data_IF_311956227340
#
_entry.id   IF_311956227340
#
_cell.length_a   1.000
_cell.length_b   1.000
_cell.length_c   1.000
_cell.angle_alpha   90.00
_cell.angle_beta   90.00
_cell.angle_gamma   90.00
#
_symmetry.space_group_name_H-M   'P 1'
#
loop_
_entity.id
_entity.type
_entity.pdbx_description
1 polymer ?
#
# COMPACT_ATOMS: atom_id res chain seq x y z
N UNK A 1 -17.88 6.97 9.18
CA UNK A 1 -17.77 5.24 8.92
C UNK A 1 -17.59 5.17 7.57
N UNK A 2 -19.03 5.28 6.42
CA UNK A 2 -19.09 5.14 5.17
C UNK A 2 -17.80 5.55 4.49
N UNK A 3 -17.24 7.26 4.79
CA UNK A 3 -16.35 7.89 3.86
C UNK A 3 -15.18 6.78 4.34
N UNK A 4 -14.72 6.64 5.66
CA UNK A 4 -13.31 5.58 5.82
C UNK A 4 -13.51 4.69 5.06
N UNK A 5 -14.51 3.76 4.96
CA UNK A 5 -14.89 2.77 4.02
C UNK A 5 -14.67 2.42 3.06
N UNK A 6 -14.88 3.80 1.81
CA UNK A 6 -14.67 4.06 0.78
C UNK A 6 -13.47 4.12 0.63
N UNK A 7 -12.46 5.16 1.82
CA UNK A 7 -11.13 5.21 1.50
C UNK A 7 -10.33 3.82 1.29
N UNK A 8 -10.51 2.94 2.30
CA UNK A 8 -9.75 1.57 2.63
C UNK A 8 -10.14 1.35 0.84
N UNK A 9 -11.66 0.94 0.89
CA UNK A 9 -12.13 0.17 -0.80
C UNK A 9 -11.42 0.77 -1.91
N UNK A 10 -11.30 2.14 -1.79
CA UNK A 10 -10.19 2.98 -2.98
C UNK A 10 -8.80 2.23 -3.04
N UNK A 11 -8.66 2.11 -1.88
CA UNK A 11 -6.89 2.19 -1.66
C UNK A 11 -6.68 0.44 -1.94
N UNK A 12 -7.65 -0.74 -1.55
CA UNK A 12 -7.63 -1.70 -1.94
C UNK A 12 -7.79 -2.16 -3.71
N UNK A 13 -8.55 -1.53 -4.16
CA UNK A 13 -8.84 -1.60 -5.83
C UNK A 13 -7.47 -0.73 -6.16
N UNK A 14 -6.97 0.02 -5.85
CA UNK A 14 -5.92 0.81 -6.85
C UNK A 14 -5.03 0.07 -6.43
N UNK A 15 -4.27 -0.54 -5.37
CA UNK A 15 -3.26 -1.41 -4.95
C UNK A 15 -3.19 -2.59 -5.50
N UNK A 16 -4.24 -3.49 -5.40
CA UNK A 16 -4.80 -4.45 -6.67
C UNK A 16 -4.03 -3.95 -7.98
N UNK A 17 -4.83 -3.13 -8.66
CA UNK A 17 -4.61 -2.87 -9.57
C UNK A 17 -3.13 -2.54 -10.03
N UNK A 18 -2.32 -2.07 -9.24
CA UNK A 18 -0.60 -1.59 -9.19
C UNK A 18 0.09 -2.75 -9.38
N UNK A 19 -0.87 -3.92 -8.07
CA UNK A 19 0.59 -4.98 -8.15
C UNK A 19 0.23 -5.92 -9.37
N UNK A 20 -1.33 -6.04 -10.13
CA UNK A 20 -1.45 -7.09 -11.05
C UNK A 20 -0.32 -6.47 -12.49
N UNK A 21 -0.26 -4.89 -12.22
CA UNK A 21 0.55 -4.67 -13.26
C UNK A 21 2.31 -4.21 -13.15
N UNK A 22 2.67 -4.32 -11.84
CA UNK A 22 3.93 -4.94 -11.86
C UNK A 22 4.34 -6.68 -11.95
N UNK A 23 3.30 -7.07 -11.77
CA UNK A 23 3.71 -8.78 -11.74
C UNK A 23 3.74 -9.13 -13.15
N UNK A 24 2.49 -8.18 -13.67
CA UNK A 24 2.18 -8.17 -15.50
C UNK A 24 3.67 -8.08 -16.20
N UNK A 25 4.38 -6.53 -15.55
CA UNK A 25 5.57 -6.63 -16.26
C UNK A 25 6.79 -7.09 -16.07
N UNK A 26 6.98 -8.44 -14.84
CA UNK A 26 7.83 -9.14 -15.02
C UNK A 26 7.62 -10.69 -15.65
N UNK A 27 6.03 -11.11 -15.91
CA UNK A 27 5.66 -11.73 -17.25
C UNK A 27 5.65 -11.66 -18.44
N UNK A 28 5.52 -9.84 -18.70
CA UNK A 28 5.32 -9.33 -20.13
C UNK A 28 6.50 -10.15 -21.03
N UNK A 29 7.59 -10.33 -21.31
CA UNK A 29 8.53 -11.29 -21.78
C UNK A 29 7.69 -12.86 -22.18
N UNK A 30 6.76 -13.46 -21.68
CA UNK A 30 6.33 -14.78 -21.62
C UNK A 30 5.42 -14.44 -22.77
N UNK A 31 4.85 -13.45 -23.00
CA UNK A 31 3.49 -13.31 -23.94
C UNK A 31 4.14 -12.58 -25.35
N UNK A 32 3.33 -13.58 -26.55
CA UNK A 32 3.54 -12.59 -28.07
C UNK A 32 3.00 -11.34 -28.35
N UNK A 33 4.13 -10.44 -28.32
CA UNK A 33 3.94 -8.55 -28.33
C UNK A 33 3.35 -8.54 -30.08
N UNK A 34 1.62 -8.31 -29.70
CA UNK A 34 1.41 -7.39 -31.11
C UNK A 34 1.61 -6.52 -31.22
N UNK A 35 1.17 -6.01 -29.63
CA UNK A 35 1.23 -4.30 -29.64
C UNK A 35 2.52 -3.77 -29.22
N UNK A 36 2.32 -2.71 -30.11
CA UNK A 36 3.66 -1.85 -30.70
C UNK A 36 4.13 -0.89 -29.28
N UNK A 37 2.97 -0.48 -28.24
CA UNK A 37 3.36 0.27 -27.24
C UNK A 37 3.97 -0.66 -26.36
N UNK A 38 3.85 -2.04 -26.31
CA UNK A 38 3.95 -2.76 -25.16
C UNK A 38 5.27 -3.45 -25.59
N UNK A 39 5.67 -3.53 -26.53
CA UNK A 39 7.29 -4.21 -27.56
C UNK A 39 7.87 -2.54 -26.82
N UNK A 40 7.69 -1.34 -27.72
CA UNK A 40 8.63 -0.03 -27.16
C UNK A 40 8.71 -0.13 -25.33
N UNK A 41 7.82 -0.31 -24.45
CA UNK A 41 7.61 -0.31 -23.00
C UNK A 41 8.94 -1.35 -22.58
N UNK A 42 8.91 -2.67 -23.45
CA UNK A 42 9.39 -3.86 -22.50
C UNK A 42 11.00 -3.67 -23.22
N UNK A 43 11.09 -3.34 -25.07
CA UNK A 43 12.71 -3.26 -24.93
C UNK A 43 13.09 -1.75 -24.57
N UNK A 44 12.14 -0.61 -23.91
CA UNK A 44 13.13 0.58 -23.17
C UNK A 44 13.46 -0.01 -21.94
N UNK A 45 12.56 -0.68 -20.87
CA UNK A 45 12.47 -0.61 -19.70
C UNK A 45 12.83 -2.22 -19.05
N UNK A 46 12.65 -3.30 -19.61
CA UNK A 46 12.71 -4.40 -19.33
C UNK A 46 13.20 -5.59 -20.28
N UNK A 47 14.05 -5.41 -21.24
CA UNK A 47 14.85 -6.18 -22.04
C UNK A 47 15.87 -6.86 -21.71
N UNK A 48 15.72 -7.90 -21.95
CA UNK A 48 16.69 -8.92 -21.46
C UNK A 48 16.73 -10.55 -22.14
N UNK A 49 18.17 -9.92 -22.76
CA UNK A 49 18.40 -11.04 -23.94
C UNK A 49 18.35 -12.49 -23.27
N UNK A 50 18.76 -12.89 -22.73
CA UNK A 50 18.88 -14.15 -21.90
C UNK A 50 17.54 -14.84 -21.67
N UNK A 51 16.59 -13.86 -20.60
CA UNK A 51 15.49 -14.58 -20.49
C UNK A 51 14.15 -14.70 -21.53
N UNK A 52 14.19 -14.07 -22.46
CA UNK A 52 13.19 -13.68 -23.43
C UNK A 52 13.86 -13.68 -24.73
N UNK A 53 15.07 -13.95 -25.17
CA UNK A 53 15.42 -13.55 -26.50
C UNK A 53 15.34 -12.87 -27.11
N UNK A 54 14.95 -13.15 -28.94
CA UNK A 54 15.19 -12.10 -29.77
C UNK A 54 13.47 -11.62 -29.86
N UNK A 55 13.46 -10.57 -30.30
CA UNK A 55 12.36 -9.65 -30.32
C UNK A 55 11.67 -9.90 -31.19
N UNK A 56 9.83 -10.50 -31.18
CA UNK A 56 9.60 -10.80 -32.28
C UNK A 56 8.36 -10.01 -32.05
N UNK A 57 7.69 -9.16 -33.92
CA UNK A 57 6.97 -8.09 -33.55
C UNK A 57 6.01 -9.17 -34.84
N UNK A 58 5.09 -10.06 -34.18
CA UNK A 58 3.51 -10.56 -34.48
C UNK A 58 2.64 -10.78 -35.29
N UNK A 59 2.21 -9.11 -35.13
CA UNK A 59 0.93 -8.51 -36.40
C UNK A 59 0.59 -7.55 -35.85
N UNK A 60 0.35 -6.51 -36.74
CA UNK A 60 -0.49 -5.13 -36.78
C UNK A 60 -1.26 -4.22 -36.35
N UNK A 61 -1.76 -5.26 -35.64
CA UNK A 61 -3.35 -5.14 -35.00
C UNK A 61 -2.85 -4.71 -33.49
N UNK A 62 -3.21 -3.15 -33.40
CA UNK A 62 -2.61 -2.18 -32.23
C UNK A 62 -3.81 -2.24 -30.80
N UNK A 63 -3.14 -2.33 -29.92
CA UNK A 63 -3.60 -1.85 -28.65
C UNK A 63 -5.34 -1.83 -28.50
N UNK A 64 -5.90 -0.91 -29.58
CA UNK A 64 -7.10 -0.30 -29.95
C UNK A 64 -7.72 -1.21 -30.12
N UNK A 65 -7.23 -2.25 -31.12
CA UNK A 65 -8.22 -3.40 -32.32
C UNK A 65 -9.67 -3.54 -31.51
N UNK A 66 -9.66 -3.56 -29.81
CA UNK A 66 -10.62 -3.85 -29.02
C UNK A 66 -11.48 -2.86 -29.35
N UNK A 67 -10.90 -1.18 -29.14
CA UNK A 67 -12.01 -0.60 -29.00
C UNK A 67 -12.15 0.36 -30.22
N UNK A 68 -11.76 -0.12 -31.31
CA UNK A 68 -11.53 0.78 -33.05
C UNK A 68 -12.30 -0.06 -33.05
N UNK A 69 -13.60 -0.44 -33.03
CA UNK A 69 -14.60 -0.91 -34.01
C UNK A 69 -14.88 -0.44 -35.23
N UNK A 70 -14.07 0.36 -35.53
CA UNK A 70 -14.16 1.58 -36.77
C UNK A 70 -12.78 1.33 -37.00
N UNK A 71 -12.82 1.23 -38.50
CA UNK A 71 -11.72 0.59 -39.52
C UNK A 71 -11.24 2.18 -39.72
N UNK A 72 -11.60 3.20 -39.81
CA UNK A 72 -12.05 4.82 -40.10
C UNK A 72 -10.63 5.84 -39.57
N UNK A 73 -10.08 5.91 -38.81
CA UNK A 73 -9.64 6.89 -37.90
C UNK A 73 -7.87 6.62 -38.62
N UNK A 74 -7.83 7.57 -39.63
CA UNK A 74 -6.48 8.15 -40.31
C UNK A 74 -5.79 7.10 -41.27
N UNK A 75 -6.78 7.19 -42.48
CA UNK A 75 -5.96 6.99 -43.59
C UNK A 75 -5.09 8.24 -44.47
N UNK A 76 -4.33 8.74 -43.63
CA UNK A 76 -3.62 9.49 -44.08
C UNK A 76 -2.15 9.48 -44.17
N UNK A 77 -2.18 10.09 -45.97
CA UNK A 77 -0.67 9.71 -46.67
C UNK A 77 -0.46 8.16 -46.78
N UNK A 78 -0.43 7.36 -48.21
CA UNK A 78 0.25 6.70 -48.85
C UNK A 78 1.85 6.64 -48.71
N UNK A 79 2.50 7.61 -48.12
CA UNK A 79 4.01 7.71 -48.16
C UNK A 79 4.50 7.37 -47.13
N UNK A 80 3.87 7.18 -46.16
CA UNK A 80 4.39 6.81 -44.90
C UNK A 80 4.44 5.79 -44.37
N UNK A 81 6.30 5.35 -43.96
CA UNK A 81 6.18 4.06 -43.60
C UNK A 81 5.74 3.61 -42.37
N UNK A 82 4.57 2.32 -42.29
CA UNK A 82 3.84 2.14 -41.51
C UNK A 82 4.76 2.11 -40.26
N UNK A 83 3.68 2.23 -38.78
CA UNK A 83 4.28 2.63 -37.65
C UNK A 83 4.85 0.29 -37.23
N UNK A 84 3.93 -0.03 -37.94
CA UNK A 84 4.81 -1.67 -38.02
C UNK A 84 5.69 -1.75 -38.78
N UNK A 85 6.17 -1.47 -39.86
CA UNK A 85 7.67 -1.28 -40.29
C UNK A 85 8.43 -1.05 -40.29
N UNK A 86 8.46 0.30 -38.92
CA UNK A 86 9.24 0.84 -38.38
C UNK A 86 9.72 -0.08 -37.32
N UNK A 87 8.88 -0.52 -36.31
CA UNK A 87 9.31 -1.43 -35.38
C UNK A 87 9.74 -2.53 -35.72
N UNK A 88 8.96 -3.08 -36.48
CA UNK A 88 9.93 -4.47 -37.28
C UNK A 88 11.04 -4.12 -37.73
N UNK A 89 11.39 -3.24 -38.71
CA UNK A 89 12.79 -2.94 -38.55
C UNK A 89 13.74 -2.78 -38.21
N UNK A 90 13.22 -2.15 -36.96
CA UNK A 90 14.11 -1.81 -35.62
C UNK A 90 14.27 -3.10 -35.10
N UNK A 91 13.29 -3.61 -34.67
CA UNK A 91 13.40 -5.04 -34.08
C UNK A 91 14.26 -6.63 -34.63
N UNK A 92 14.75 -6.45 -35.80
CA UNK A 92 14.95 -7.08 -36.97
C UNK A 92 16.57 -6.65 -37.35
N UNK A 93 16.89 -5.34 -37.41
CA UNK A 93 18.11 -4.79 -37.50
C UNK A 93 18.64 -3.86 -36.51
N UNK A 94 18.27 -3.53 -35.49
CA UNK A 94 19.22 -3.00 -34.25
C UNK A 94 19.63 -4.03 -33.81
N UNK A 95 21.34 -4.09 -33.20
CA UNK A 95 22.44 -4.48 -32.61
C UNK A 95 21.53 -4.32 -31.28
N UNK A 96 20.84 -4.94 -30.71
CA UNK A 96 20.53 -4.96 -29.42
C UNK A 96 21.28 -4.98 -28.31
N UNK A 97 21.92 -4.75 -26.94
CA UNK A 97 22.45 -5.05 -26.11
C UNK A 97 21.82 -6.03 -25.49
N UNK A 98 23.13 -6.59 -24.73
CA UNK A 98 22.49 -8.00 -24.05
C UNK A 98 21.58 -7.66 -22.73
N UNK A 99 21.37 -6.03 -21.99
CA UNK A 99 20.26 -5.94 -21.47
C UNK A 99 20.25 -4.27 -21.75
N UNK A 100 19.02 -3.70 -21.56
CA UNK A 100 18.63 -2.59 -21.82
C UNK A 100 19.20 -1.74 -20.92
N UNK A 101 19.93 -0.52 -20.90
CA UNK A 101 20.78 0.67 -19.98
C UNK A 101 19.90 0.44 -18.90
N UNK A 102 18.44 0.83 -18.70
CA UNK A 102 17.62 0.90 -17.86
C UNK A 102 17.00 -0.46 -16.93
N UNK A 103 17.34 -1.45 -17.54
CA UNK A 103 16.59 -2.83 -17.12
C UNK A 103 16.87 -2.93 -15.43
N UNK A 104 17.72 -2.84 -14.84
CA UNK A 104 18.10 -3.13 -13.58
C UNK A 104 17.58 -1.99 -12.50
N UNK A 105 17.47 -1.34 -13.01
CA UNK A 105 16.78 0.05 -12.69
C UNK A 105 15.31 0.17 -12.29
N UNK A 106 14.66 -0.52 -13.61
CA UNK A 106 13.67 -0.82 -13.20
C UNK A 106 12.88 -2.08 -12.87
N UNK A 107 13.50 -3.05 -12.77
CA UNK A 107 13.46 -4.31 -12.25
C UNK A 107 13.52 -4.05 -10.56
N UNK A 108 14.34 -3.21 -9.81
CA UNK A 108 14.30 -3.20 -8.77
C UNK A 108 13.14 -2.46 -8.25
N UNK A 109 12.80 -0.93 -8.98
CA UNK A 109 11.65 -0.27 -8.61
C UNK A 109 9.99 -1.15 -8.36
N UNK A 110 9.94 -2.12 -9.70
CA UNK A 110 9.15 -2.80 -9.34
C UNK A 110 9.15 -3.79 -8.76
N UNK A 111 9.84 -4.57 -8.06
CA UNK A 111 10.26 -5.24 -6.93
C UNK A 111 9.40 -4.40 -5.66
N UNK A 112 10.21 -3.27 -5.28
CA UNK A 112 9.81 -2.48 -4.20
C UNK A 112 8.56 -1.93 -3.81
N UNK A 113 7.97 -1.91 -5.76
CA UNK A 113 6.44 -1.80 -5.57
C UNK A 113 6.08 -3.00 -5.25
N UNK A 114 5.78 -4.10 -5.68
CA UNK A 114 5.40 -5.15 -5.26
C UNK A 114 5.59 -5.51 -3.94
N UNK A 115 6.59 -5.16 -3.05
CA UNK A 115 6.58 -5.31 -1.51
C UNK A 115 6.02 -4.30 -0.84
N UNK A 116 5.97 -2.87 -1.00
CA UNK A 116 5.40 -1.99 -0.60
C UNK A 116 4.19 -2.04 -0.76
N UNK A 117 3.45 -2.39 -1.90
CA UNK A 117 2.01 -2.51 -2.27
C UNK A 117 1.30 -4.03 -1.57
N UNK A 118 2.18 -5.05 -1.41
CA UNK A 118 1.58 -6.21 -0.70
C UNK A 118 1.82 -5.34 0.55
N UNK A 119 2.43 -5.02 1.67
CA UNK A 119 2.17 -4.58 2.62
C UNK A 119 1.15 -3.63 3.20
N UNK A 120 1.11 -2.42 1.94
CA UNK A 120 -0.43 -1.63 1.77
C UNK A 120 -1.79 -1.84 1.62
N UNK A 121 -1.32 -3.19 0.91
CA UNK A 121 -2.94 -3.86 0.95
C UNK A 121 -3.06 -4.65 2.23
N UNK A 122 -1.81 -5.51 2.68
CA UNK A 122 -2.26 -5.91 4.28
C UNK A 122 -2.61 -5.05 5.50
N UNK A 123 -2.01 -3.80 5.20
CA UNK A 123 -2.40 -2.66 6.12
C UNK A 123 -3.97 -2.00 6.12
N UNK A 124 -4.00 -2.54 4.57
CA UNK A 124 -5.29 -1.64 4.63
C UNK A 124 -6.58 -2.74 4.62
N UNK A 125 -6.02 -3.65 4.87
CA UNK A 125 -7.68 -4.85 5.16
C UNK A 125 -7.40 -4.80 6.45
N UNK A 126 -6.01 -4.59 7.48
CA UNK A 126 -6.21 -4.13 8.71
C UNK A 126 -7.26 -3.14 8.99
N UNK A 127 -6.47 -1.97 8.83
CA UNK A 127 -7.62 -0.72 8.74
C UNK A 127 -9.08 -1.30 8.43
N UNK A 128 -9.41 -1.59 7.37
CA UNK A 128 -11.21 -2.09 7.19
C UNK A 128 -11.31 -3.27 8.41
N UNK A 129 -11.01 -3.98 9.11
CA UNK A 129 -11.12 -5.00 10.25
C UNK A 129 -10.96 -3.71 11.39
N UNK A 130 -10.25 -3.08 11.25
CA UNK A 130 -10.69 -1.41 12.36
C UNK A 130 -11.82 -0.78 12.72
N UNK A 131 -12.32 -0.54 11.29
CA UNK A 131 -13.42 0.42 11.15
C UNK A 131 -14.27 -0.56 11.69
N UNK A 132 -14.54 -1.79 10.69
CA UNK A 132 -16.35 -2.48 10.80
C UNK A 132 -16.04 -2.53 11.92
N UNK A 133 -15.32 -3.63 12.94
CA UNK A 133 -15.21 -4.17 14.61
C UNK A 133 -15.53 -3.11 15.14
N UNK A 134 -16.03 -1.64 14.97
CA UNK A 134 -15.65 -0.57 15.97
C UNK A 134 -14.66 -0.73 16.90
N UNK A 135 -13.32 -1.14 16.88
CA UNK A 135 -12.25 -1.64 17.55
C UNK A 135 -12.20 -0.63 18.69
N UNK A 136 -11.80 -1.26 19.81
CA UNK A 136 -12.07 -0.23 21.00
C UNK A 136 -10.45 0.03 20.70
N UNK A 137 -10.93 1.69 21.69
CA UNK A 137 -9.51 2.78 21.46
C UNK A 137 -7.93 2.07 21.87
N UNK A 138 -7.73 0.82 22.41
CA UNK A 138 -6.74 0.26 22.61
C UNK A 138 -6.05 -0.47 22.10
N UNK A 139 -6.10 -0.64 20.74
CA UNK A 139 -6.04 -1.36 19.53
C UNK A 139 -5.53 -0.44 18.52
N UNK A 140 -6.18 0.65 18.55
CA UNK A 140 -6.18 2.18 17.36
C UNK A 140 -4.95 1.76 16.75
N UNK A 141 -3.82 1.74 17.59
CA UNK A 141 -2.49 2.05 16.98
C UNK A 141 -2.06 1.02 16.36
N UNK A 142 -2.69 -0.23 16.27
CA UNK A 142 -2.45 -1.71 15.78
C UNK A 142 -3.04 -1.55 14.31
N UNK A 143 -3.91 -0.67 14.15
CA UNK A 143 -4.49 -1.11 13.13
C UNK A 143 -4.62 0.49 11.79
N UNK A 144 -4.49 1.34 13.07
CA UNK A 144 -4.40 2.65 12.04
C UNK A 144 -2.58 2.64 11.62
N UNK A 145 -2.15 2.77 12.67
CA UNK A 145 -0.21 3.16 12.12
C UNK A 145 0.32 2.31 11.22
N UNK A 146 0.38 0.74 10.95
CA UNK A 146 0.89 0.22 10.16
C UNK A 146 0.30 0.74 8.71
N UNK A 147 -0.38 0.53 8.19
CA UNK A 147 -1.17 1.69 7.27
C UNK A 147 -0.82 2.78 7.01
N UNK A 148 -0.39 3.84 7.51
CA UNK A 148 0.24 5.16 7.89
C UNK A 148 1.56 5.04 7.38
N UNK A 149 2.48 4.31 7.79
CA UNK A 149 3.84 4.22 7.33
C UNK A 149 3.90 3.17 6.17
N UNK A 150 2.92 2.53 5.81
CA UNK A 150 3.13 1.75 4.06
C UNK A 150 2.81 3.09 3.31
N UNK A 151 1.91 3.93 3.48
CA UNK A 151 1.17 5.20 2.42
C UNK A 151 2.35 6.08 2.43
N UNK A 152 3.04 6.21 3.97
CA UNK A 152 4.10 7.08 3.64
C UNK A 152 5.24 6.57 2.88
N UNK A 153 5.69 5.41 3.26
CA UNK A 153 6.48 5.26 2.06
C UNK A 153 6.41 4.96 0.52
N UNK A 154 4.64 3.95 0.62
CA UNK A 154 4.33 4.18 -0.92
C UNK A 154 4.75 5.32 -1.56
N UNK A 155 4.07 6.33 -0.88
CA UNK A 155 3.82 8.14 -1.58
C UNK A 155 5.67 8.29 -1.59
N UNK A 156 6.25 8.12 -1.09
CA UNK A 156 7.70 8.36 -1.06
C UNK A 156 8.59 7.67 -2.19
N UNK A 157 7.97 6.71 -2.40
CA UNK A 157 8.93 5.85 -3.81
C UNK A 157 8.37 6.06 -5.21
N UNK A 158 6.79 6.65 -5.05
CA UNK A 158 6.47 6.94 -6.22
C UNK A 158 6.49 8.36 -6.76
N UNK A 159 7.07 9.03 -5.74
CA UNK A 159 7.51 10.48 -6.34
C UNK A 159 9.47 10.15 -6.80
N UNK A 160 9.73 9.51 -6.14
CA UNK A 160 11.29 9.20 -6.52
C UNK A 160 11.38 8.19 -7.97
N UNK A 161 10.59 7.55 -8.12
CA UNK A 161 10.07 6.81 -9.20
C UNK A 161 9.89 8.07 -10.49
N UNK A 162 8.91 8.78 -10.24
CA UNK A 162 8.43 9.58 -10.88
C UNK A 162 9.32 10.80 -11.44
N UNK A 163 10.20 10.92 -10.83
CA UNK A 163 11.18 11.83 -11.11
C UNK A 163 12.20 10.95 -11.68
N UNK A 164 13.17 9.71 -11.17
CA UNK A 164 13.89 8.75 -12.17
C UNK A 164 13.31 8.91 -13.46
N UNK A 165 12.23 8.26 -13.81
CA UNK A 165 11.72 8.13 -15.03
C UNK A 165 11.09 9.14 -15.96
N UNK A 166 10.71 10.18 -15.12
CA UNK A 166 10.60 11.63 -15.48
C UNK A 166 11.97 12.43 -16.17
N UNK A 167 12.66 11.96 -15.44
CA UNK A 167 14.16 12.55 -16.30
C UNK A 167 14.59 11.65 -17.51
N UNK A 168 14.39 10.58 -17.47
CA UNK A 168 14.50 9.55 -19.08
C UNK A 168 13.40 10.18 -19.84
N UNK A 169 12.60 10.80 -19.64
CA UNK A 169 11.78 11.67 -21.16
C UNK A 169 12.68 12.66 -21.29
N UNK A 170 13.65 13.16 -20.80
CA UNK A 170 14.40 14.18 -21.60
C UNK A 170 15.47 13.71 -22.32
N UNK A 171 15.55 12.52 -21.94
CA UNK A 171 17.06 11.78 -22.61
C UNK A 171 16.00 10.98 -24.35
N UNK A 172 14.90 11.27 -24.51
CA UNK A 172 13.89 10.70 -25.57
C UNK A 172 13.24 11.77 -26.15
N UNK A 173 13.72 11.43 -27.30
CA UNK A 173 13.00 12.68 -28.19
C UNK A 173 12.63 12.46 -29.92
N UNK A 174 13.54 11.39 -30.02
CA UNK A 174 13.25 10.94 -31.18
C UNK A 174 13.78 9.37 -31.66
N UNK A 175 13.44 8.68 -32.65
CA UNK A 175 13.77 6.91 -32.57
C UNK A 175 15.56 6.86 -32.22
N UNK A 176 16.60 7.79 -32.82
CA UNK A 176 17.91 7.59 -32.69
C UNK A 176 18.42 8.04 -31.29
N UNK A 177 17.61 8.61 -30.08
CA UNK A 177 18.19 9.60 -29.23
C UNK A 177 17.57 7.95 -27.82
N UNK A 178 16.05 7.73 -28.51
CA UNK A 178 15.88 6.34 -27.83
C UNK A 178 16.52 4.88 -27.92
N UNK A 179 16.80 4.58 -29.56
CA UNK A 179 17.95 3.49 -29.83
C UNK A 179 19.34 4.00 -28.56
N UNK A 180 19.30 4.88 -28.89
CA UNK A 180 20.97 5.42 -27.76
C UNK A 180 20.72 5.39 -26.58
N UNK A 181 19.25 5.35 -25.88
CA UNK A 181 18.79 5.72 -24.76
C UNK A 181 19.39 3.90 -24.13
N UNK A 182 18.39 3.34 -24.66
CA UNK A 182 17.99 1.82 -24.97
C UNK A 182 19.77 0.69 -24.89
N UNK A 183 20.75 1.59 -25.50
CA UNK A 183 22.05 1.31 -25.87
C UNK A 183 21.99 0.19 -27.16
N UNK A 184 21.09 0.48 -28.48
CA UNK A 184 21.66 -0.66 -29.50
C UNK A 184 23.20 0.51 -30.19
N UNK A 185 24.05 -0.49 -30.28
CA UNK A 185 25.25 0.21 -30.93
C UNK A 185 24.81 0.80 -32.38
N UNK A 186 24.07 0.20 -33.29
CA UNK A 186 23.72 0.55 -34.47
C UNK A 186 22.62 1.58 -34.67
N UNK A 187 22.52 2.56 -33.39
CA UNK A 187 21.55 3.05 -33.59
C UNK A 187 21.01 4.61 -34.19
N UNK A 188 22.34 4.60 -35.15
CA UNK A 188 22.64 6.15 -36.27
C UNK A 188 22.14 5.13 -37.88
N UNK A 189 21.66 4.30 -37.97
CA UNK A 189 21.08 3.54 -39.14
C UNK A 189 19.90 3.72 -39.32
N UNK A 190 19.08 4.44 -38.31
CA UNK A 190 17.55 4.30 -38.28
C UNK A 190 17.47 5.82 -38.56
N UNK A 191 18.44 7.05 -38.31
CA UNK A 191 18.21 8.27 -38.72
C UNK A 191 17.08 8.57 -39.57
N UNK A 192 16.52 8.23 -40.58
CA UNK A 192 15.64 8.30 -41.61
C UNK A 192 14.14 8.18 -40.81
N UNK A 193 14.27 7.22 -39.80
CA UNK A 193 12.74 6.94 -39.12
C UNK A 193 12.26 8.13 -38.58
N UNK A 194 14.05 8.94 -37.95
CA UNK A 194 13.07 10.72 -37.29
C UNK A 194 12.54 12.12 -38.14
N UNK A 195 12.41 11.35 -39.35
CA UNK A 195 11.65 12.17 -40.99
C UNK A 195 10.29 11.59 -40.36
N UNK A 196 9.27 10.63 -39.72
CA UNK A 196 8.15 10.20 -39.71
C UNK A 196 7.58 11.35 -38.35
N UNK A 197 6.35 11.83 -38.84
CA UNK A 197 5.60 12.28 -37.64
C UNK A 197 5.65 11.75 -36.52
N UNK A 198 5.80 9.97 -36.13
CA UNK A 198 5.57 9.44 -35.09
C UNK A 198 6.76 9.48 -34.19
N UNK A 199 7.89 9.92 -34.46
CA UNK A 199 9.17 9.54 -34.19
C UNK A 199 9.66 10.80 -33.08
N UNK A 200 8.15 11.77 -32.76
CA UNK A 200 8.82 12.35 -31.51
C UNK A 200 7.77 11.69 -30.48
N UNK A 201 6.29 10.65 -30.69
CA UNK A 201 5.72 10.30 -29.95
C UNK A 201 5.73 8.85 -29.23
N UNK A 202 5.93 8.29 -30.38
CA UNK A 202 6.17 6.68 -29.96
C UNK A 202 7.19 6.86 -28.92
N UNK A 203 8.40 6.60 -29.63
CA UNK A 203 9.49 6.57 -28.34
C UNK A 203 9.75 7.12 -27.02
N UNK A 204 9.03 8.44 -26.85
CA UNK A 204 8.71 8.85 -25.42
C UNK A 204 7.39 8.08 -25.41
N UNK A 205 6.79 7.54 -25.97
CA UNK A 205 5.47 7.02 -25.26
C UNK A 205 5.81 5.97 -23.99
N UNK A 206 6.73 5.38 -24.21
CA UNK A 206 6.93 4.38 -23.46
C UNK A 206 7.58 4.72 -21.78
N UNK A 207 7.77 5.67 -21.88
CA UNK A 207 8.38 6.45 -20.35
C UNK A 207 6.77 7.25 -20.02
N UNK A 208 6.10 7.74 -21.21
CA UNK A 208 5.06 8.14 -20.76
C UNK A 208 3.94 7.89 -19.92
N UNK A 209 3.79 6.44 -20.54
CA UNK A 209 3.24 5.25 -19.73
C UNK A 209 3.66 5.06 -18.41
N UNK A 210 4.86 4.63 -18.36
CA UNK A 210 5.87 4.78 -17.22
C UNK A 210 5.70 5.37 -15.91
N UNK A 211 6.16 6.30 -16.14
CA UNK A 211 5.90 7.89 -15.11
C UNK A 211 4.16 8.06 -14.98
N UNK A 212 3.33 7.72 -15.58
CA UNK A 212 1.64 7.87 -15.34
C UNK A 212 1.52 6.85 -15.01
N UNK A 213 1.68 5.53 -14.77
CA UNK A 213 1.72 4.00 -14.16
C UNK A 213 2.16 4.42 -12.76
N UNK A 214 3.50 5.19 -12.52
CA UNK A 214 4.30 5.22 -11.33
C UNK A 214 3.80 6.39 -10.46
N UNK A 215 3.38 7.08 -11.11
CA UNK A 215 2.75 8.64 -10.82
C UNK A 215 0.99 8.47 -10.03
N UNK A 216 0.70 6.85 -10.50
CA UNK A 216 -0.73 6.48 -10.09
C UNK A 216 -1.53 6.98 -10.94
N UNK A 217 -1.30 7.92 -11.78
CA UNK A 217 -1.79 9.26 -12.03
C UNK A 217 -2.41 10.01 -11.06
N UNK A 218 -1.64 11.16 -11.57
CA UNK A 218 -1.44 12.33 -10.55
C UNK A 218 -2.50 12.33 -9.28
N UNK A 219 -4.01 12.41 -10.40
CA UNK A 219 -5.28 12.28 -9.53
C UNK A 219 -5.50 11.59 -8.60
N UNK A 220 -5.35 10.42 -8.71
CA UNK A 220 -5.01 9.39 -7.86
C UNK A 220 -4.06 9.43 -6.54
N UNK A 221 -2.93 9.89 -7.30
CA UNK A 221 -1.86 10.04 -6.23
C UNK A 221 -2.25 11.45 -5.09
N UNK A 222 -2.74 12.21 -5.66
CA UNK A 222 -3.57 13.40 -5.23
C UNK A 222 -4.40 12.94 -3.77
N UNK A 223 -5.66 12.28 -4.34
CA UNK A 223 -6.67 11.60 -3.67
C UNK A 223 -6.19 10.77 -2.31
N UNK A 224 -4.92 9.76 -2.35
CA UNK A 224 -4.35 9.33 -1.44
C UNK A 224 -3.59 9.80 -0.51
N UNK A 225 -3.12 11.33 -1.01
CA UNK A 225 -2.27 12.34 0.11
C UNK A 225 -3.38 12.93 0.97
N UNK A 226 -4.80 13.00 0.63
CA UNK A 226 -6.20 13.85 1.02
C UNK A 226 -6.59 12.68 1.90
N UNK A 227 -6.34 11.28 1.70
CA UNK A 227 -6.91 10.18 2.35
C UNK A 227 -5.80 9.44 3.91
N UNK A 228 -4.33 9.95 3.54
CA UNK A 228 -3.29 9.87 4.47
C UNK A 228 -3.53 11.23 5.55
N UNK A 229 -3.76 12.41 5.18
CA UNK A 229 -4.11 12.87 5.89
C UNK A 229 -5.86 12.86 6.77
N UNK A 230 -6.92 12.68 5.97
CA UNK A 230 -8.02 11.40 6.31
C UNK A 230 -8.05 11.01 7.97
N UNK A 231 -6.83 10.00 7.31
CA UNK A 231 -6.47 8.83 7.86
C UNK A 231 -6.04 9.40 9.52
N UNK A 232 -5.03 9.85 9.33
CA UNK A 232 -4.06 10.46 10.05
C UNK A 232 -4.56 11.14 11.60
N UNK A 233 -5.60 12.24 11.11
CA UNK A 233 -6.59 12.91 11.92
C UNK A 233 -7.14 12.21 12.76
N UNK A 234 -8.22 11.28 11.86
CA UNK A 234 -8.68 10.08 12.65
C UNK A 234 -8.20 9.34 13.81
N UNK A 235 -6.45 8.79 13.44
CA UNK A 235 -5.90 8.19 14.61
C UNK A 235 -5.43 8.96 15.10
N UNK A 236 -4.81 10.17 15.09
CA UNK A 236 -4.74 11.68 15.94
C UNK A 236 -6.36 11.66 17.10
N UNK A 237 -7.21 11.63 16.77
CA UNK A 237 -8.56 11.54 17.79
C UNK A 237 -8.52 10.51 18.66
N UNK A 238 -8.66 9.50 18.19
CA UNK A 238 -8.43 8.35 18.69
C UNK A 238 -7.21 8.39 20.03
N UNK A 239 -6.31 8.25 19.69
CA UNK A 239 -5.20 8.48 20.21
C UNK A 239 -4.86 9.44 21.45
N UNK A 240 -5.07 10.89 21.14
CA UNK A 240 -5.67 11.74 22.53
C UNK A 240 -6.94 11.28 23.21
N UNK A 241 -8.06 10.83 22.86
CA UNK A 241 -8.57 9.84 23.52
C UNK A 241 -8.79 9.70 24.87
N UNK A 242 -7.57 8.40 24.01
CA UNK A 242 -7.05 7.08 25.04
C UNK A 242 -6.34 7.86 25.77
N UNK A 243 -5.21 8.72 25.83
CA UNK A 243 -4.46 9.56 26.31
C UNK A 243 -5.42 10.21 27.89
N UNK A 244 -6.45 10.73 27.14
CA UNK A 244 -7.02 11.52 28.47
C UNK A 244 -7.93 10.82 29.44
N UNK A 245 -8.35 9.70 28.71
CA UNK A 245 -8.74 8.63 29.55
C UNK A 245 -7.53 7.78 30.77
N UNK A 246 -6.50 7.58 30.03
CA UNK A 246 -5.93 6.98 31.48
C UNK A 246 -5.47 8.22 32.35
N UNK A 247 -5.07 9.39 31.94
CA UNK A 247 -4.85 11.03 32.74
C UNK A 247 -5.62 10.33 33.92
N UNK A 248 -7.23 10.53 33.56
CA UNK A 248 -8.39 10.40 34.01
C UNK A 248 -8.78 9.42 35.19
N UNK A 249 -8.37 8.55 34.67
CA UNK A 249 -8.51 7.50 35.66
C UNK A 249 -6.89 6.86 36.48
N UNK A 250 -5.84 7.10 36.34
CA UNK A 250 -5.01 7.63 36.96
C UNK A 250 -4.77 8.56 38.31
N UNK A 251 -5.72 9.78 37.66
CA UNK A 251 -6.25 11.04 38.72
C UNK A 251 -7.53 10.03 39.90
N UNK A 252 -8.04 9.59 39.27
CA UNK A 252 -9.55 8.39 39.84
C UNK A 252 -8.53 8.01 41.20
N UNK A 253 -7.99 6.99 40.86
CA UNK A 253 -7.43 6.51 41.14
C UNK A 253 -6.17 6.99 42.38
N UNK A 254 -5.65 7.95 41.65
CA UNK A 254 -4.91 8.64 43.13
C UNK A 254 -5.72 9.57 43.77
N UNK A 255 -6.76 9.88 43.63
CA UNK A 255 -7.44 10.27 44.59
C UNK A 255 -8.51 9.32 45.54
N UNK A 256 -8.86 7.77 45.07
CA UNK A 256 -9.23 6.64 46.03
C UNK A 256 -8.03 6.36 46.54
N UNK A 257 -6.98 6.81 46.86
CA UNK A 257 -5.56 6.13 47.65
C UNK A 257 -5.52 7.24 47.93
N UNK A 258 -5.89 8.30 47.96
CA UNK A 258 -5.17 9.50 48.96
C UNK A 258 -6.92 9.59 50.10
N UNK A 259 -8.00 9.64 49.47
CA UNK A 259 -9.34 9.16 50.58
C UNK A 259 -9.08 8.11 51.41
N UNK A 260 -8.38 6.85 50.91
CA UNK A 260 -7.93 5.80 51.97
C UNK A 260 -7.23 5.94 53.02
N UNK A 261 -6.28 6.50 52.32
CA UNK A 261 -4.93 7.08 53.51
C UNK A 261 -5.64 7.87 54.54
N UNK A 262 -6.42 8.73 53.96
CA UNK A 262 -7.00 9.85 55.72
C UNK A 262 -7.50 8.99 56.16
N UNK A 263 -8.70 8.17 55.60
CA UNK A 263 -9.18 7.39 56.10
C UNK A 263 -8.75 6.64 57.60
N UNK A 264 -7.77 5.72 57.07
CA UNK A 264 -6.57 5.10 58.03
C UNK A 264 -5.70 6.09 59.22
N UNK A 265 -5.48 7.17 58.86
CA UNK A 265 -5.23 8.18 59.54
C UNK A 265 -6.00 8.72 60.64
N UNK A 266 -7.20 8.83 60.50
CA UNK A 266 -7.67 9.43 61.18
C UNK A 266 -8.42 8.16 62.52
N UNK A 267 -8.03 6.47 61.77
CA UNK A 267 -8.47 5.63 62.91
C UNK A 267 -7.37 5.32 64.05
N UNK A 268 -6.28 5.40 63.25
CA UNK A 268 -4.79 5.57 64.07
C UNK A 268 -4.62 6.46 64.92
N UNK A 269 -5.45 7.57 65.22
CA UNK A 269 -5.15 9.09 65.73
C UNK A 269 -5.87 8.63 66.88
N UNK A 270 -7.11 8.26 66.87
CA UNK A 270 -8.48 7.43 67.99
C UNK A 270 -8.03 6.43 68.51
N UNK A 271 -6.62 5.95 68.49
CA UNK A 271 -6.27 5.00 69.83
C UNK A 271 -6.39 5.80 71.26
N UNK A 272 -6.93 5.61 72.23
CA UNK A 272 -6.48 6.30 73.36
C UNK A 272 -5.14 5.86 73.56
N UNK A 273 -4.90 6.97 74.45
CA UNK A 273 -3.35 7.00 75.24
C UNK A 273 -3.81 6.00 76.22
N UNK A 274 -3.20 5.07 76.46
CA UNK A 274 -2.99 3.85 77.14
C UNK A 274 -2.33 4.75 78.15
N UNK A 275 -2.73 5.31 79.01
CA UNK A 275 -2.71 5.60 80.31
C UNK A 275 -1.70 4.82 81.07
N UNK A 276 -0.48 4.94 81.52
CA UNK A 276 0.51 4.61 82.07
C UNK A 276 -0.24 4.30 83.91
N UNK A 277 -1.26 3.32 83.77
CA UNK A 277 -1.59 2.86 84.76
C UNK A 277 -0.91 1.30 84.98
N UNK A 278 0.04 0.98 85.97
CA UNK A 278 0.52 0.44 86.70
C UNK A 278 -0.38 -1.29 86.39
N UNK A 279 0.98 -2.53 86.22
CA UNK A 279 0.91 -3.88 86.12
C UNK A 279 1.93 -4.53 85.82
N UNK A 280 2.93 -4.20 87.08
CA UNK A 280 3.84 -5.60 87.70
C UNK A 280 3.45 -6.83 87.55
N UNK A 281 3.69 -7.84 86.77
CA UNK A 281 4.29 -9.28 86.36
C UNK A 281 2.77 -10.52 86.16
N UNK A 282 2.60 -10.43 84.83
CA UNK A 282 2.25 -12.04 85.03
C UNK A 282 2.59 -12.12 83.21
N UNK A 283 3.20 -13.72 83.34
CA UNK A 283 3.70 -14.58 82.44
C UNK A 283 2.46 -15.22 81.93
N UNK A 284 2.28 -15.35 80.73
CA UNK A 284 1.77 -16.30 79.74
C UNK A 284 1.42 -16.05 78.65
N UNK A 285 2.42 -16.39 77.55
CA UNK A 285 1.64 -17.40 76.57
C UNK A 285 0.76 -17.84 76.26
N UNK A 286 0.63 -16.80 74.66
CA UNK A 286 -0.50 -17.34 73.66
C UNK A 286 0.16 -16.82 72.69
N UNK A 287 0.40 -17.58 71.61
CA UNK A 287 0.44 -16.82 69.90
C UNK A 287 -0.67 -16.23 69.90
N UNK A 288 -0.99 -15.64 69.48
CA UNK A 288 -1.92 -14.83 67.94
C UNK A 288 -1.66 -14.37 67.37
N UNK A 289 -1.42 -15.53 66.21
CA UNK A 289 -1.08 -15.26 64.79
C UNK A 289 -1.87 -14.40 64.16
N UNK A 290 -1.51 -12.81 64.47
CA UNK A 290 -2.30 -11.98 63.36
C UNK A 290 -2.45 -12.47 61.65
N UNK A 291 -3.23 -12.86 61.44
CA UNK A 291 -3.35 -13.35 59.81
C UNK A 291 -3.40 -11.82 58.72
N UNK A 292 -1.98 -11.37 58.29
CA UNK A 292 -1.99 -10.64 57.11
C UNK A 292 -3.42 -11.25 56.58
N UNK A 293 -3.84 -9.82 55.59
CA UNK A 293 -5.02 -10.01 54.42
C UNK A 293 -4.16 -10.34 53.49
N UNK A 294 -4.19 -11.52 53.33
CA UNK A 294 -3.47 -11.93 51.97
C UNK A 294 -4.22 -11.26 50.78
N UNK A 295 -3.36 -10.02 50.58
CA UNK A 295 -3.68 -9.09 49.40
C UNK A 295 -3.31 -9.95 48.19
N UNK A 296 -3.51 -10.57 47.44
CA UNK A 296 -3.10 -11.27 46.13
C UNK A 296 -4.49 -12.30 45.66
N UNK A 297 -5.15 -11.14 45.52
CA UNK A 297 -6.35 -11.56 44.84
C UNK A 297 -5.78 -10.76 43.18
N UNK A 298 -5.20 -11.46 42.54
CA UNK A 298 -4.92 -11.28 41.50
C UNK A 298 -6.17 -11.84 40.83
N UNK A 299 -7.39 -11.06 40.81
CA UNK A 299 -8.22 -10.90 39.96
C UNK A 299 -7.63 -11.04 38.15
N UNK A 300 -7.67 -12.06 37.50
CA UNK A 300 -7.75 -11.85 36.11
C UNK A 300 -8.75 -11.58 35.60
N UNK A 301 -8.84 -10.31 35.05
CA UNK A 301 -9.72 -10.13 34.24
C UNK A 301 -10.22 -11.15 33.37
N UNK A 302 -10.75 -12.25 33.34
CA UNK A 302 -11.28 -12.94 31.62
C UNK A 302 -11.27 -11.47 30.58
N UNK A 303 -10.65 -11.45 29.97
CA UNK A 303 -10.65 -11.36 28.77
C UNK A 303 -11.73 -12.29 27.52
N UNK A 304 -12.63 -12.17 28.35
CA UNK A 304 -14.00 -12.56 27.30
C UNK A 304 -13.64 -12.17 26.21
N UNK A 305 -13.00 -12.49 25.44
CA UNK A 305 -13.03 -12.50 23.56
C UNK A 305 -13.83 -12.48 23.23
N UNK A 306 -15.39 -11.92 23.26
CA UNK A 306 -16.44 -11.84 22.35
C UNK A 306 -16.25 -11.97 20.90
N UNK A 307 -15.94 -12.76 20.45
CA UNK A 307 -16.08 -12.48 18.63
C UNK A 307 -17.42 -12.51 18.59
N UNK A 308 -17.58 -11.16 18.41
CA UNK A 308 -18.83 -11.05 17.13
C UNK A 308 -18.83 -11.85 15.86
N UNK A 309 -19.22 -12.88 15.80
CA UNK A 309 -19.44 -13.79 14.92
C UNK A 309 -21.42 -13.71 14.81
N UNK A 310 -21.78 -12.39 14.68
CA UNK A 310 -23.03 -12.24 14.61
C UNK A 310 -23.11 -12.86 12.66
N UNK A 311 -23.13 -13.62 11.95
CA UNK A 311 -23.84 -14.36 10.95
C UNK A 311 -25.73 -14.08 11.11
N UNK A 312 -25.80 -13.27 9.84
CA UNK A 312 -27.58 -13.06 9.61
C UNK A 312 -27.83 -14.89 8.71
N UNK A 313 -28.08 -15.46 9.61
CA UNK A 313 -28.89 -16.64 8.96
C UNK A 313 -30.27 -15.96 8.04
N UNK A 314 -29.75 -16.09 6.62
CA UNK A 314 -30.29 -16.04 5.37
C UNK A 314 -31.15 -17.09 5.42
N UNK A 315 -32.61 -17.19 5.58
CA UNK A 315 -33.31 -18.08 5.24
C UNK A 315 -33.35 -18.17 3.83
N UNK A 316 -33.18 -19.56 3.61
CA UNK A 316 -33.04 -20.03 2.07
C UNK A 316 -34.78 -20.26 1.42
N UNK A 317 -35.29 -19.21 1.13
CA UNK A 317 -36.67 -19.64 0.15
C UNK A 317 -36.30 -20.45 -1.07
N UNK A 318 -36.52 -21.87 -0.68
CA UNK A 318 -36.64 -22.66 -2.02
C UNK A 318 -37.73 -22.21 -2.67
N UNK A 319 -37.88 -21.40 -3.93
CA UNK A 319 -38.80 -21.07 -4.76
C UNK A 319 -38.93 -22.36 -6.32
N UNK A 320 -39.62 -23.62 -5.71
CA UNK A 320 -40.17 -24.57 -6.63
C UNK A 320 -39.68 -24.19 -8.42
N UNK A 321 -39.05 -25.35 -8.99
CA UNK A 321 -39.11 -24.85 -10.91
C UNK A 321 -40.67 -25.58 -10.95
N UNK A 322 -40.90 -24.68 -11.73
CA UNK A 322 -42.20 -25.09 -12.79
C UNK A 322 -42.92 -23.74 -13.27
N UNK A 323 -42.64 -23.51 -14.38
CA UNK A 323 -43.53 -22.75 -15.38
C UNK A 323 -42.35 -22.58 -16.38
N UNK A 324 -42.43 -23.31 -17.67
CA UNK A 324 -42.83 -22.58 -19.64
C UNK A 324 -41.61 -22.28 -19.99
#
# INVERSE_FOLDING_TARGET
MLKSVLIVLWTIIQTTAHIAFSLGSFFICRFDHTNYLVVVYYITYLYDYDKCGRVRVTNSTGPFGFLAGRNDVCDCAASEPSLYNITHTIAEKAQFPRYASRYFRTQVYLLLFVIIDVFWLLSSLLLLVGICCRVKRNFATVFYLPWLITAGLAVLLDVTASVHFGLDFLDIYNYTSWLRFIGVENYMDFKEFNKAPSSVYIPAASTVVLVTVWSRFVAFWILNIVNFFTISNEFTIAYKKRKNIKQTNEESIRNRIGAWNSFYDSISMKSPSASSADLHGMSADSGMVLARPNLNRTDRASTDMEICTSLPSSTAIIEDPHVM
#
